data_IF_423545129725
#
_entry.id   IF_423545129725
#
_cell.length_a   1.000
_cell.length_b   1.000
_cell.length_c   1.000
_cell.angle_alpha   90.00
_cell.angle_beta   90.00
_cell.angle_gamma   90.00
#
_symmetry.space_group_name_H-M   'P 1'
#
loop_
_entity.id
_entity.type
_entity.pdbx_description
1 polymer ?
#
# COMPACT_ATOMS: atom_id res chain seq x y z
N UNK A 1 -10.27 -5.53 -6.89
CA UNK A 1 -9.91 -4.71 -8.63
C UNK A 1 -9.38 -5.67 -9.12
N UNK A 2 -9.01 -5.28 -10.73
CA UNK A 2 -8.16 -5.97 -11.68
C UNK A 2 -7.08 -5.22 -11.77
N UNK A 3 -6.01 -5.65 -11.98
CA UNK A 3 -4.83 -5.29 -12.55
C UNK A 3 -4.81 -4.95 -14.20
N UNK A 4 -4.31 -3.94 -14.43
CA UNK A 4 -4.56 -3.32 -15.94
C UNK A 4 -3.35 -3.91 -16.66
N UNK A 5 -2.18 -4.12 -16.07
CA UNK A 5 -1.16 -4.75 -17.13
C UNK A 5 -1.81 -6.50 -17.44
N UNK A 6 -2.29 -7.17 -16.81
CA UNK A 6 -2.21 -8.07 -16.81
C UNK A 6 -3.82 -8.60 -16.95
N UNK A 7 -4.77 -7.62 -16.99
CA UNK A 7 -6.50 -7.79 -17.36
C UNK A 7 -6.62 -9.02 -18.48
N UNK A 8 -6.20 -8.25 -19.45
CA UNK A 8 -6.28 -8.75 -20.90
C UNK A 8 -5.41 -9.79 -21.48
N UNK A 9 -4.90 -10.57 -20.46
CA UNK A 9 -3.60 -11.27 -20.98
C UNK A 9 -4.30 -12.60 -19.99
N UNK A 10 -5.31 -12.53 -19.04
CA UNK A 10 -5.50 -13.60 -18.15
C UNK A 10 -7.13 -13.75 -18.09
N UNK A 11 -7.12 -15.32 -17.73
CA UNK A 11 -8.68 -16.01 -17.88
C UNK A 11 -9.65 -15.30 -16.76
N UNK A 12 -9.03 -15.41 -15.42
CA UNK A 12 -9.72 -14.30 -14.37
C UNK A 12 -8.96 -12.77 -14.45
N UNK A 13 -9.12 -12.68 -15.07
CA UNK A 13 -8.67 -10.86 -15.69
C UNK A 13 -8.08 -10.11 -14.48
N UNK A 14 -6.94 -11.05 -13.73
CA UNK A 14 -5.85 -10.50 -12.89
C UNK A 14 -6.92 -10.15 -11.74
N UNK A 15 -7.76 -10.34 -11.13
CA UNK A 15 -8.72 -10.16 -10.22
C UNK A 15 -8.47 -10.52 -8.73
N UNK A 16 -8.13 -9.42 -8.07
CA UNK A 16 -7.76 -9.36 -6.39
C UNK A 16 -8.40 -8.69 -5.76
N UNK A 17 -8.57 -9.60 -4.61
CA UNK A 17 -9.41 -8.98 -3.92
C UNK A 17 -8.79 -8.90 -2.45
N UNK A 18 -9.32 -7.98 -1.57
CA UNK A 18 -8.01 -7.75 -0.30
C UNK A 18 -9.21 -7.08 0.46
N UNK A 19 -9.13 -7.82 1.55
CA UNK A 19 -10.08 -7.53 3.22
C UNK A 19 -8.93 -5.85 3.57
N UNK A 20 -10.26 -5.24 3.42
CA UNK A 20 -9.59 -3.90 4.48
C UNK A 20 -9.93 -4.18 5.63
N UNK A 21 -8.48 -4.16 6.63
CA UNK A 21 -8.82 -4.15 7.84
C UNK A 21 -9.14 -3.13 8.79
N UNK A 22 -9.71 -3.18 9.82
CA UNK A 22 -10.33 -2.31 10.72
C UNK A 22 -9.48 -1.05 11.19
N UNK A 23 -8.42 -0.99 11.32
CA UNK A 23 -7.10 -0.16 11.58
C UNK A 23 -6.81 0.96 10.54
N UNK A 24 -7.45 0.52 9.03
CA UNK A 24 -7.08 1.11 8.26
C UNK A 24 -8.05 1.63 7.23
N UNK A 25 -9.21 1.42 8.14
CA UNK A 25 -10.91 1.67 7.57
C UNK A 25 -10.79 3.50 7.52
N UNK A 26 -10.40 4.44 8.69
CA UNK A 26 -10.69 5.40 8.18
C UNK A 26 -9.82 6.13 7.25
N UNK A 27 -8.74 5.15 7.11
CA UNK A 27 -7.69 5.92 6.11
C UNK A 27 -8.24 5.97 4.23
N UNK A 28 -9.28 4.79 4.64
CA UNK A 28 -9.64 4.48 3.53
C UNK A 28 -10.73 5.54 2.73
N UNK A 29 -11.41 5.51 3.96
CA UNK A 29 -12.61 6.37 3.76
C UNK A 29 -11.70 7.70 3.87
N UNK A 30 -11.17 8.49 4.05
CA UNK A 30 -10.93 9.25 3.90
C UNK A 30 -10.44 10.08 2.49
N UNK A 31 -9.78 8.96 1.66
CA UNK A 31 -9.43 9.09 0.38
C UNK A 31 -10.61 8.50 -0.78
N UNK A 32 -11.52 8.11 -0.18
CA UNK A 32 -12.76 7.53 -1.25
C UNK A 32 -13.25 8.52 -2.17
N UNK A 33 -12.75 7.44 -3.04
CA UNK A 33 -14.08 7.95 -4.37
C UNK A 33 -15.53 8.62 -4.02
N UNK A 34 -16.18 9.74 -3.63
CA UNK A 34 -17.49 10.05 -3.92
C UNK A 34 -18.04 9.19 -4.62
N UNK A 35 -18.05 9.22 -5.85
CA UNK A 35 -18.45 9.05 -7.25
C UNK A 35 -18.19 7.46 -7.51
N UNK A 36 -17.65 7.08 -6.63
CA UNK A 36 -17.80 5.19 -6.59
C UNK A 36 -16.61 4.68 -8.22
N UNK A 37 -16.46 5.76 -8.62
CA UNK A 37 -15.62 4.82 -10.22
C UNK A 37 -14.60 4.34 -10.23
N UNK A 38 -13.56 4.56 -8.91
CA UNK A 38 -12.48 4.02 -8.34
C UNK A 38 -12.76 4.13 -6.64
N UNK A 39 -11.34 3.41 -6.13
CA UNK A 39 -11.11 2.92 -5.10
C UNK A 39 -11.17 4.64 -4.34
N UNK A 40 -9.87 4.77 -5.00
CA UNK A 40 -9.44 6.43 -4.14
C UNK A 40 -9.45 7.67 -5.20
N UNK A 41 -9.95 8.53 -4.70
CA UNK A 41 -10.16 9.83 -5.49
C UNK A 41 -8.68 10.37 -6.49
N UNK A 42 -7.53 9.85 -5.84
CA UNK A 42 -6.30 10.38 -6.44
C UNK A 42 -6.11 10.90 -7.75
N UNK A 43 -7.08 9.88 -8.58
CA UNK A 43 -7.08 10.24 -10.04
C UNK A 43 -7.88 11.45 -10.19
N UNK A 44 -8.49 12.49 -9.74
CA UNK A 44 -8.69 13.27 -9.63
C UNK A 44 -7.81 14.83 -9.28
N UNK A 45 -6.66 14.74 -9.20
CA UNK A 45 -6.03 15.07 -8.76
C UNK A 45 -4.51 15.47 -8.73
N UNK A 46 -4.27 14.55 -10.06
CA UNK A 46 -3.31 14.50 -10.85
C UNK A 46 -3.73 14.42 -12.26
N UNK A 47 -3.24 14.95 -13.01
CA UNK A 47 -3.28 14.80 -14.44
C UNK A 47 -3.12 13.12 -15.01
N UNK A 48 -2.03 12.56 -14.63
CA UNK A 48 -1.63 11.11 -14.97
C UNK A 48 -1.07 10.33 -13.83
N UNK A 49 -0.50 9.18 -13.97
CA UNK A 49 -0.10 7.91 -13.39
C UNK A 49 0.96 8.40 -12.83
N UNK A 50 1.88 8.95 -13.85
CA UNK A 50 3.33 9.17 -13.66
C UNK A 50 3.66 10.32 -12.56
N UNK A 51 2.39 11.66 -12.77
CA UNK A 51 2.66 12.36 -12.37
C UNK A 51 2.36 11.87 -10.48
N UNK A 52 1.11 11.23 -10.68
CA UNK A 52 0.89 10.94 -9.22
C UNK A 52 1.92 10.05 -8.52
N UNK A 53 2.82 9.33 -9.01
CA UNK A 53 3.70 8.28 -8.99
C UNK A 53 4.79 8.96 -8.32
N UNK A 54 5.17 10.26 -9.33
CA UNK A 54 6.26 11.34 -9.17
C UNK A 54 6.07 11.99 -7.78
N UNK A 55 5.16 12.71 -7.56
CA UNK A 55 4.63 13.29 -6.43
C UNK A 55 4.54 12.44 -5.34
N UNK A 56 3.88 10.97 -5.08
CA UNK A 56 4.23 10.50 -3.72
C UNK A 56 5.40 10.02 -3.34
N UNK A 57 6.27 9.94 -4.76
CA UNK A 57 8.02 8.97 -4.22
C UNK A 57 8.66 10.18 -3.46
N UNK A 58 8.70 11.89 -4.20
CA UNK A 58 9.43 13.00 -3.84
C UNK A 58 8.74 13.16 -2.33
N UNK A 59 7.56 12.98 -1.78
CA UNK A 59 6.86 13.54 -0.71
C UNK A 59 7.83 12.11 0.29
N UNK A 60 7.84 10.76 -0.57
CA UNK A 60 8.18 9.94 0.44
C UNK A 60 9.95 9.88 0.57
N UNK A 61 10.55 10.22 -0.28
CA UNK A 61 11.91 10.36 -0.42
C UNK A 61 12.31 11.70 1.04
N UNK A 62 11.04 13.08 1.20
CA UNK A 62 11.25 13.67 2.22
C UNK A 62 11.33 13.36 3.71
N UNK A 63 10.01 11.86 3.96
CA UNK A 63 9.69 11.95 4.89
C UNK A 63 11.34 10.51 5.14
N UNK A 64 11.39 10.00 3.99
CA UNK A 64 13.11 9.02 4.12
C UNK A 64 13.85 9.86 5.02
N UNK A 65 14.28 10.98 4.71
CA UNK A 65 15.60 11.65 5.31
C UNK A 65 14.91 12.11 6.65
N UNK A 66 14.05 12.07 6.67
CA UNK A 66 13.49 12.85 8.63
C UNK A 66 13.88 11.39 9.31
N UNK A 67 13.64 10.58 8.66
CA UNK A 67 14.04 9.17 9.24
C UNK A 67 14.95 8.56 9.08
N UNK A 68 16.15 8.41 8.65
CA UNK A 68 16.72 8.41 8.11
C UNK A 68 17.30 7.16 7.17
N UNK A 69 15.94 6.87 6.45
CA UNK A 69 15.85 5.62 5.17
C UNK A 69 16.18 6.38 4.17
N UNK A 70 17.01 6.49 3.40
CA UNK A 70 17.57 7.13 1.87
C UNK A 70 16.70 6.10 0.57
N UNK A 71 16.27 7.01 0.04
CA UNK A 71 15.64 6.69 -1.30
C UNK A 71 14.46 5.91 -0.40
N UNK A 72 13.48 6.12 -0.22
CA UNK A 72 12.29 5.99 0.62
C UNK A 72 11.29 5.98 -1.00
N UNK A 73 10.67 4.97 -1.43
CA UNK A 73 10.01 4.90 -2.72
C UNK A 73 8.90 4.04 -2.05
N UNK A 74 7.36 4.47 -2.70
CA UNK A 74 6.20 3.40 -2.40
C UNK A 74 6.50 1.88 -2.76
N UNK A 75 6.89 1.80 -4.27
CA UNK A 75 7.39 0.53 -4.63
C UNK A 75 7.98 -0.75 -3.05
N UNK A 76 8.58 0.18 -2.61
CA UNK A 76 9.57 -0.56 -1.22
C UNK A 76 8.54 -1.55 -0.76
N UNK A 77 6.79 -0.81 -0.08
CA UNK A 77 6.13 -1.59 0.37
C UNK A 77 5.98 -2.57 0.30
N UNK A 78 5.89 -3.28 -0.90
CA UNK A 78 5.50 -4.19 -1.86
C UNK A 78 6.46 -5.29 -1.38
N UNK A 79 8.02 -4.88 -1.51
CA UNK A 79 9.13 -5.92 -1.43
C UNK A 79 8.80 -5.97 -0.03
N UNK A 80 8.97 -5.14 1.02
CA UNK A 80 9.05 -5.38 2.19
C UNK A 80 7.85 -5.97 2.90
N UNK A 81 6.88 -6.12 2.52
CA UNK A 81 5.75 -7.35 2.43
C UNK A 81 5.97 -8.35 2.62
N UNK A 82 6.58 -8.58 0.87
CA UNK A 82 6.58 -9.63 0.31
C UNK A 82 7.83 -10.51 1.84
N UNK A 83 8.93 -9.50 1.73
CA UNK A 83 9.80 -10.15 3.01
C UNK A 83 9.35 -10.57 4.26
N UNK A 84 8.77 -9.71 4.75
CA UNK A 84 8.32 -9.72 5.96
C UNK A 84 6.98 -11.46 6.16
N UNK A 85 6.51 -11.55 4.81
CA UNK A 85 5.54 -12.39 4.99
C UNK A 85 6.07 -13.99 4.94
N UNK A 86 7.06 -13.87 4.15
CA UNK A 86 8.07 -15.25 4.35
C UNK A 86 8.75 -15.13 4.58
N UNK A 87 9.49 -14.48 5.44
CA UNK A 87 10.70 -14.71 6.23
C UNK A 87 10.41 -15.32 7.99
N UNK A 88 9.24 -13.43 8.07
CA UNK A 88 9.33 -13.26 9.39
C UNK A 88 7.28 -13.92 10.11
N UNK A 89 6.90 -13.84 9.06
CA UNK A 89 5.26 -14.05 9.45
C UNK A 89 5.21 -15.60 9.03
N UNK A 90 5.70 -16.35 8.01
CA UNK A 90 6.09 -17.81 8.10
C UNK A 90 4.73 -18.04 6.95
N UNK A 91 4.57 -17.25 5.81
CA UNK A 91 3.88 -17.85 4.96
C UNK A 91 4.55 -18.11 3.67
N UNK A 92 4.09 -19.05 3.44
CA UNK A 92 4.52 -20.22 2.53
C UNK A 92 4.50 -18.87 1.15
N UNK A 93 5.66 -19.77 0.36
CA UNK A 93 5.93 -18.87 -0.92
C UNK A 93 4.84 -18.79 -1.95
N UNK A 94 4.40 -19.77 -1.85
CA UNK A 94 2.34 -19.81 -3.26
C UNK A 94 1.57 -18.89 -2.70
N UNK A 95 1.24 -18.84 -1.46
CA UNK A 95 0.59 -17.32 -1.26
C UNK A 95 1.12 -16.13 -0.93
N UNK A 96 2.34 -15.90 -1.12
CA UNK A 96 2.98 -14.58 -1.46
C UNK A 96 3.19 -14.15 -2.56
N UNK A 97 3.33 -15.40 -3.35
CA UNK A 97 3.49 -15.24 -5.05
C UNK A 97 2.17 -14.44 -5.57
N UNK A 98 0.84 -15.59 -4.99
CA UNK A 98 -0.68 -15.07 -5.30
C UNK A 98 -1.24 -14.05 -4.84
N UNK A 99 -0.52 -13.44 -3.65
CA UNK A 99 -0.91 -12.45 -2.95
C UNK A 99 -0.04 -10.81 -3.92
N UNK A 100 0.75 -11.13 -4.43
CA UNK A 100 1.76 -10.11 -5.67
C UNK A 100 0.69 -10.35 -6.90
N UNK A 101 -0.17 -10.75 -6.60
CA UNK A 101 -1.02 -10.87 -8.08
C UNK A 101 0.44 -11.26 -9.29
N UNK A 102 1.15 -12.54 -8.73
CA UNK A 102 1.97 -12.94 -10.16
C UNK A 102 1.59 -14.04 -10.91
N UNK A 103 1.91 -14.84 -11.88
CA UNK A 103 1.52 -15.92 -12.58
C UNK A 103 2.20 -16.97 -12.08
N UNK A 104 2.83 -18.23 -11.84
CA UNK A 104 3.17 -18.86 -11.92
C UNK A 104 3.01 -20.11 -13.01
N UNK A 105 4.01 -20.28 -14.51
CA UNK A 105 3.55 -20.70 -15.61
C UNK A 105 3.99 -22.65 -14.93
N UNK A 106 4.55 -22.73 -14.27
CA UNK A 106 4.89 -23.81 -13.75
C UNK A 106 3.43 -24.38 -13.01
N UNK A 107 2.57 -23.62 -12.19
CA UNK A 107 1.35 -24.12 -11.50
C UNK A 107 0.59 -24.17 -12.28
N UNK A 108 0.69 -23.91 -13.68
CA UNK A 108 -0.64 -23.10 -14.29
C UNK A 108 -1.39 -24.47 -14.57
N UNK A 109 -1.32 -25.94 -14.22
CA UNK A 109 -1.94 -26.79 -14.59
C UNK A 109 -2.68 -27.35 -13.43
N UNK A 110 -2.06 -26.86 -12.48
CA UNK A 110 -2.40 -27.15 -11.11
C UNK A 110 -3.34 -26.23 -10.65
N UNK A 111 -3.68 -25.06 -10.69
CA UNK A 111 -4.40 -24.21 -10.84
C UNK A 111 -5.56 -24.05 -11.56
N UNK A 112 -5.57 -24.77 -12.56
CA UNK A 112 -6.99 -24.97 -12.83
C UNK A 112 -7.85 -25.53 -12.32
N UNK A 113 -7.53 -26.95 -11.01
CA UNK A 113 -8.55 -27.65 -10.69
C UNK A 113 -8.57 -26.83 -9.30
N UNK A 114 -7.97 -25.90 -8.79
CA UNK A 114 -7.75 -25.38 -7.49
C UNK A 114 -9.21 -24.09 -7.32
N UNK A 115 -10.17 -24.42 -6.88
CA UNK A 115 -11.04 -23.15 -6.56
C UNK A 115 -10.17 -21.79 -5.97
N UNK A 116 -9.98 -20.71 -6.39
CA UNK A 116 -9.33 -19.97 -5.87
C UNK A 116 -9.64 -18.87 -4.33
N UNK A 117 -9.31 -18.53 -3.75
CA UNK A 117 -9.64 -18.63 -2.17
C UNK A 117 -9.02 -17.09 -1.83
N UNK A 118 -9.03 -16.02 -1.63
CA UNK A 118 -8.48 -14.86 -0.65
C UNK A 118 -8.56 -15.22 0.72
N UNK A 119 -9.20 -15.70 1.50
CA UNK A 119 -8.88 -16.10 2.75
C UNK A 119 -7.52 -16.12 3.23
N UNK A 120 -6.04 -17.22 1.86
CA UNK A 120 -5.25 -16.97 2.50
C UNK A 120 -4.17 -15.57 2.56
N UNK A 121 -5.07 -14.87 1.55
CA UNK A 121 -4.28 -14.01 1.28
C UNK A 121 -4.35 -13.35 2.37
N UNK A 122 -5.55 -12.74 2.86
CA UNK A 122 -6.21 -11.71 3.74
C UNK A 122 -5.71 -12.48 5.42
N UNK A 123 -5.47 -13.85 5.34
CA UNK A 123 -4.33 -14.24 6.45
C UNK A 123 -2.88 -13.86 6.78
N UNK A 124 -2.69 -13.93 5.74
CA UNK A 124 -1.06 -13.66 5.07
C UNK A 124 -1.00 -11.99 5.78
N UNK A 125 -1.83 -11.07 4.74
CA UNK A 125 -1.97 -9.77 4.93
C UNK A 125 -2.45 -9.07 6.87
N UNK A 126 -2.63 -10.04 7.76
CA UNK A 126 -3.14 -9.93 8.88
C UNK A 126 -1.56 -10.92 9.63
N UNK A 127 -1.20 -11.40 9.34
CA UNK A 127 0.03 -11.25 9.88
C UNK A 127 1.22 -10.64 10.05
N UNK A 128 1.19 -10.31 8.57
CA UNK A 128 1.74 -9.10 8.36
C UNK A 128 1.93 -7.85 9.28
N UNK A 129 0.97 -7.36 9.23
CA UNK A 129 0.60 -6.42 9.83
C UNK A 129 0.27 -6.61 11.11
N UNK A 130 0.26 -7.36 11.93
CA UNK A 130 0.39 -7.89 13.46
C UNK A 130 1.55 -7.77 14.59
N UNK A 131 2.94 -8.12 12.83
CA UNK A 131 4.19 -8.23 13.24
C UNK A 131 4.74 -6.65 13.09
N UNK A 132 4.45 -5.89 12.52
CA UNK A 132 4.29 -4.52 12.28
C UNK A 132 3.94 -3.80 13.15
N UNK A 133 2.79 -3.94 13.83
CA UNK A 133 2.00 -3.41 15.01
C UNK A 133 3.13 -3.71 16.41
N UNK A 134 3.57 -5.01 16.17
CA UNK A 134 4.25 -5.98 18.05
C UNK A 134 4.90 -4.44 17.72
N UNK A 135 6.33 -4.66 16.69
CA UNK A 135 7.54 -3.91 16.59
C UNK A 135 6.89 -2.31 17.16
N UNK A 136 6.13 -1.60 16.32
CA UNK A 136 5.69 0.00 16.61
C UNK A 136 5.53 -0.44 18.55
N UNK A 137 4.79 -1.27 19.00
CA UNK A 137 4.23 -1.06 20.34
C UNK A 137 5.59 -1.36 21.27
N UNK A 138 6.41 -2.20 21.03
CA UNK A 138 8.12 -2.21 21.43
C UNK A 138 8.84 -1.14 21.51
N UNK A 139 9.07 -0.69 20.34
CA UNK A 139 10.01 0.10 20.13
C UNK A 139 9.48 1.94 20.34
N UNK A 140 8.79 1.82 21.90
CA UNK A 140 8.85 2.72 23.22
C UNK A 140 9.98 3.56 23.06
N UNK A 141 11.00 4.39 22.40
CA UNK A 141 11.79 5.06 22.28
C UNK A 141 10.60 6.16 21.72
N UNK A 142 10.68 7.25 22.39
CA UNK A 142 10.05 8.37 22.05
C UNK A 142 10.31 8.72 20.68
N UNK A 143 9.77 8.78 19.90
CA UNK A 143 9.85 9.67 19.01
C UNK A 143 10.49 10.81 18.92
N UNK A 144 12.20 10.95 18.67
CA UNK A 144 12.61 12.21 18.97
C UNK A 144 11.78 13.26 19.34
N UNK A 145 11.30 14.32 19.70
CA UNK A 145 10.56 15.78 19.93
C UNK A 145 11.15 16.27 18.86
N UNK A 146 12.07 16.31 18.24
CA UNK A 146 12.95 16.98 17.14
C UNK A 146 11.83 16.00 15.73
N UNK A 147 11.47 15.49 15.74
CA UNK A 147 10.80 14.48 14.56
C UNK A 147 9.46 14.95 14.49
N UNK A 148 8.48 14.35 15.71
CA UNK A 148 7.61 14.83 16.43
C UNK A 148 7.18 16.56 15.62
N UNK A 149 8.17 17.00 16.30
CA UNK A 149 8.13 18.81 15.33
C UNK A 149 8.46 18.78 14.09
N UNK A 150 9.36 17.71 13.79
CA UNK A 150 8.96 18.35 11.62
C UNK A 150 7.97 17.35 11.42
N UNK A 151 7.44 16.32 11.83
CA UNK A 151 5.93 15.79 11.28
C UNK A 151 4.51 16.84 11.38
N UNK A 152 4.84 17.49 12.75
CA UNK A 152 3.69 18.34 13.21
C UNK A 152 3.66 19.67 12.01
N UNK A 153 5.01 20.12 11.83
CA UNK A 153 5.35 21.15 10.90
C UNK A 153 4.54 21.00 8.94
N UNK A 154 5.24 19.62 8.72
CA UNK A 154 4.99 19.18 7.62
C UNK A 154 3.39 18.77 7.13
N UNK A 155 2.76 18.11 8.47
CA UNK A 155 1.23 18.04 8.36
C UNK A 155 0.35 19.50 7.87
N UNK A 156 1.37 20.77 8.52
CA UNK A 156 0.46 21.96 9.02
C UNK A 156 0.26 22.71 7.46
N UNK A 157 2.60 22.63 6.97
CA UNK A 157 2.44 23.08 5.58
C UNK A 157 1.90 22.27 4.05
N UNK A 158 1.34 21.01 4.44
CA UNK A 158 0.24 19.95 3.50
C UNK A 158 -0.86 20.65 3.60
N UNK A 159 -1.53 21.33 4.87
CA UNK A 159 -2.98 21.76 5.31
C UNK A 159 -3.24 22.99 4.29
N UNK A 160 -1.89 23.94 4.75
CA UNK A 160 -1.98 25.38 4.28
C UNK A 160 -1.92 25.00 1.96
N UNK A 161 -1.32 24.34 1.64
CA UNK A 161 -1.40 23.82 0.70
C UNK A 161 -2.66 23.26 -0.63
N UNK A 162 -3.47 22.98 1.04
CA UNK A 162 -5.27 22.59 0.64
C UNK A 162 -5.93 23.60 0.38
N UNK A 163 -5.29 25.01 1.50
CA UNK A 163 -6.25 25.98 1.33
C UNK A 163 -6.03 26.84 0.24
N UNK A 164 -4.87 27.16 -0.03
CA UNK A 164 -4.31 28.13 -1.18
C UNK A 164 -5.13 27.24 -2.10
N UNK A 165 -5.12 26.45 -3.00
CA UNK A 165 -5.48 25.38 -4.09
C UNK A 165 -7.24 25.72 -3.79
N UNK A 166 -7.82 26.19 -2.68
CA UNK A 166 -9.37 26.04 -2.96
C UNK A 166 -9.86 27.82 -3.04
N UNK A 167 -8.88 28.79 -3.55
CA UNK A 167 -8.85 30.43 -3.17
C UNK A 167 -9.05 30.80 -4.68
N UNK A 168 -8.53 29.85 -5.54
CA UNK A 168 -8.22 30.65 -6.79
C UNK A 168 -9.56 29.98 -7.88
N UNK A 169 -10.68 29.52 -7.96
CA UNK A 169 -11.62 29.11 -8.28
C UNK A 169 -12.46 30.15 -8.28
#
# INVERSE_FOLDING_TARGET
YQRIKAKERRIDKAEISIKVEPEYQALVDKYRDPTGKRVFRFYTMYADVNTFSTALNKGLKKVGKLVGVDDLEFYAARHSWATIALNDAGVDKYTVHTSLNHVDDSMRVTDIYIKKSWDPIDQANRKVINLVNINISETKEPINEKVQRKLFCLSNLLRQNEDDTTAHQ
#
